data_IF_554388413078
#
_entry.id   IF_554388413078
#
_cell.length_a   1.000
_cell.length_b   1.000
_cell.length_c   1.000
_cell.angle_alpha   90.00
_cell.angle_beta   90.00
_cell.angle_gamma   90.00
#
_symmetry.space_group_name_H-M   'P 1'
#
loop_
_entity.id
_entity.type
_entity.pdbx_description
1 polymer ?
#
# COMPACT_ATOMS: atom_id res chain seq x y z
N UNK A 1 -36.43 -3.86 2.22
CA UNK A 1 -35.67 -2.74 1.18
C UNK A 1 -36.01 -3.70 0.28
N UNK A 2 -35.19 -4.75 -0.63
CA UNK A 2 -35.90 -4.95 -1.88
C UNK A 2 -36.92 -5.49 -2.44
N UNK A 3 -38.39 -5.92 -1.18
CA UNK A 3 -39.53 -5.90 -2.21
C UNK A 3 -40.16 -4.35 -2.83
N UNK A 4 -39.46 -3.24 -1.99
CA UNK A 4 -39.85 -1.84 -2.36
C UNK A 4 -39.11 -1.15 -3.76
N UNK A 5 -37.72 -1.78 -3.45
CA UNK A 5 -36.82 -1.02 -4.67
C UNK A 5 -37.02 -1.58 -5.96
N UNK A 6 -37.22 -0.27 -6.84
CA UNK A 6 -37.56 -0.20 -8.19
C UNK A 6 -36.12 -1.22 -8.95
N UNK A 7 -34.86 -1.41 -8.48
CA UNK A 7 -33.79 -1.99 -9.04
C UNK A 7 -32.73 -2.23 -8.07
N UNK A 8 -32.31 -3.32 -8.49
CA UNK A 8 -30.45 -3.68 -7.55
C UNK A 8 -29.62 -3.22 -8.36
N UNK A 9 -28.59 -2.41 -7.63
CA UNK A 9 -27.11 -2.25 -8.23
C UNK A 9 -26.49 -3.45 -7.32
N UNK A 10 -25.77 -4.30 -8.28
CA UNK A 10 -24.97 -5.23 -7.93
C UNK A 10 -23.33 -4.84 -8.12
N UNK A 11 -22.61 -4.35 -7.13
CA UNK A 11 -21.24 -3.96 -6.70
C UNK A 11 -20.42 -5.66 -7.02
N UNK A 12 -19.79 -5.87 -7.97
CA UNK A 12 -19.34 -7.25 -8.17
C UNK A 12 -17.80 -6.97 -7.73
N UNK A 13 -17.66 -7.81 -6.38
CA UNK A 13 -16.17 -8.03 -5.81
C UNK A 13 -16.40 -9.09 -5.66
N UNK A 14 -14.77 -9.74 -5.35
CA UNK A 14 -14.59 -11.50 -5.19
C UNK A 14 -15.71 -11.35 -3.56
N UNK A 15 -15.50 -10.15 -2.84
CA UNK A 15 -16.47 -10.70 -1.26
C UNK A 15 -17.79 -10.53 -1.49
N UNK A 16 -18.09 -9.78 -2.58
CA UNK A 16 -19.59 -9.68 -2.94
C UNK A 16 -20.09 -11.30 -3.42
N UNK A 17 -19.43 -11.56 -4.29
CA UNK A 17 -19.44 -12.42 -5.28
C UNK A 17 -19.64 -14.00 -4.44
N UNK A 18 -18.63 -13.59 -3.52
CA UNK A 18 -18.08 -15.08 -3.11
C UNK A 18 -19.42 -14.97 -1.26
N UNK A 19 -20.37 -14.05 -0.96
CA UNK A 19 -21.33 -14.20 0.00
C UNK A 19 -22.38 -14.68 -0.34
N UNK A 20 -23.15 -15.79 0.16
CA UNK A 20 -24.04 -16.52 0.05
C UNK A 20 -25.51 -15.44 -0.18
N UNK A 21 -25.51 -14.84 1.01
CA UNK A 21 -26.76 -13.88 1.31
C UNK A 21 -26.75 -12.59 -0.24
N UNK A 22 -25.45 -12.46 -0.90
CA UNK A 22 -25.76 -11.03 -2.04
C UNK A 22 -26.44 -12.48 -2.90
N UNK A 23 -25.80 -13.49 -3.18
CA UNK A 23 -26.38 -14.55 -3.81
C UNK A 23 -27.96 -14.68 -4.16
N UNK A 24 -28.35 -15.10 -3.24
CA UNK A 24 -29.83 -14.97 -2.53
C UNK A 24 -30.66 -13.39 -2.96
N UNK A 25 -29.79 -12.40 -2.52
CA UNK A 25 -30.50 -10.99 -2.88
C UNK A 25 -30.19 -11.14 -4.01
N UNK A 26 -29.57 -10.73 -5.68
CA UNK A 26 -29.63 -10.54 -6.62
C UNK A 26 -30.41 -11.40 -7.16
N UNK A 27 -30.68 -13.00 -6.88
CA UNK A 27 -31.54 -14.15 -7.66
C UNK A 27 -32.27 -13.70 -7.31
N UNK A 28 -33.14 -13.17 -5.95
CA UNK A 28 -34.33 -13.22 -5.33
C UNK A 28 -34.96 -11.66 -6.51
N UNK A 29 -34.11 -10.98 -6.50
CA UNK A 29 -34.69 -9.77 -7.37
C UNK A 29 -35.07 -10.24 -8.82
N UNK A 30 -34.00 -11.09 -10.14
CA UNK A 30 -34.14 -11.88 -11.50
C UNK A 30 -35.71 -12.82 -11.29
N UNK A 31 -35.37 -13.77 -9.91
CA UNK A 31 -36.60 -14.26 -10.13
C UNK A 31 -38.05 -12.99 -10.02
N UNK A 32 -37.99 -12.09 -9.02
CA UNK A 32 -38.84 -10.89 -9.08
C UNK A 32 -39.15 -9.99 -10.05
N UNK A 33 -38.29 -10.46 -11.00
CA UNK A 33 -38.53 -9.48 -12.61
C UNK A 33 -37.75 -8.28 -12.67
N UNK A 34 -37.05 -7.87 -11.35
CA UNK A 34 -36.16 -6.86 -11.32
C UNK A 34 -35.44 -6.63 -11.77
N UNK A 35 -35.16 -5.11 -12.44
CA UNK A 35 -33.71 -4.99 -13.26
C UNK A 35 -32.80 -5.25 -12.32
N UNK A 36 -31.60 -5.80 -12.59
CA UNK A 36 -30.33 -5.74 -11.61
C UNK A 36 -29.38 -5.51 -12.29
N UNK A 37 -28.27 -4.29 -12.49
CA UNK A 37 -27.35 -3.75 -12.57
C UNK A 37 -26.03 -4.11 -11.84
N UNK A 38 -25.00 -4.90 -12.94
CA UNK A 38 -23.81 -5.23 -12.50
C UNK A 38 -22.71 -4.01 -12.56
N UNK A 39 -22.07 -3.49 -11.44
CA UNK A 39 -21.01 -2.53 -11.57
C UNK A 39 -19.46 -3.24 -11.05
N UNK A 40 -18.97 -3.69 -11.88
CA UNK A 40 -17.95 -4.33 -11.90
C UNK A 40 -16.63 -3.36 -12.10
N UNK A 41 -16.32 -3.34 -10.26
CA UNK A 41 -14.88 -2.43 -9.72
C UNK A 41 -13.75 -3.55 -10.20
N UNK A 42 -13.88 -4.68 -9.46
CA UNK A 42 -12.59 -5.47 -9.90
C UNK A 42 -12.86 -6.13 -11.15
N UNK A 43 -11.43 -7.64 -11.14
CA UNK A 43 -11.80 -8.42 -11.53
C UNK A 43 -12.04 -9.61 -11.08
N UNK A 44 -12.94 -10.32 -11.66
CA UNK A 44 -13.86 -11.17 -11.12
C UNK A 44 -15.23 -11.96 -12.20
N UNK A 45 -15.39 -13.24 -12.14
CA UNK A 45 -15.31 -14.35 -12.81
C UNK A 45 -17.71 -13.92 -12.02
N UNK A 46 -17.99 -13.30 -13.21
CA UNK A 46 -19.72 -13.40 -12.94
C UNK A 46 -20.28 -14.74 -13.22
N UNK A 47 -21.34 -15.00 -12.69
CA UNK A 47 -22.24 -16.00 -12.78
C UNK A 47 -22.83 -15.79 -13.82
N UNK A 48 -22.66 -17.21 -14.82
CA UNK A 48 -23.23 -17.45 -15.72
C UNK A 48 -24.60 -16.84 -15.87
N UNK A 49 -25.85 -17.00 -14.59
CA UNK A 49 -27.17 -16.38 -14.76
C UNK A 49 -27.19 -14.88 -15.08
N UNK A 50 -26.23 -14.18 -14.61
CA UNK A 50 -25.52 -12.73 -14.53
C UNK A 50 -25.35 -12.54 -16.41
N UNK A 51 -25.47 -13.36 -16.85
CA UNK A 51 -25.49 -12.93 -18.44
C UNK A 51 -26.40 -12.24 -19.21
N UNK A 52 -27.94 -11.74 -18.60
CA UNK A 52 -28.75 -10.96 -19.00
C UNK A 52 -28.70 -9.98 -18.49
N UNK A 53 -28.26 -9.67 -17.28
CA UNK A 53 -28.35 -8.03 -16.79
C UNK A 53 -26.89 -7.33 -17.60
N UNK A 54 -27.59 -5.95 -16.89
CA UNK A 54 -26.76 -4.79 -17.54
C UNK A 54 -25.07 -4.43 -16.82
N UNK A 55 -24.03 -5.08 -17.45
CA UNK A 55 -22.95 -4.81 -16.68
C UNK A 55 -22.15 -3.43 -17.27
N UNK A 56 -21.78 -3.17 -16.46
CA UNK A 56 -20.78 -1.58 -16.36
C UNK A 56 -19.57 -2.02 -16.01
N UNK A 57 -18.37 -1.72 -16.66
CA UNK A 57 -16.99 -1.71 -16.07
C UNK A 57 -16.44 -0.64 -15.86
N UNK A 58 -16.59 -0.58 -14.15
CA UNK A 58 -15.72 0.85 -13.48
C UNK A 58 -14.42 0.70 -13.36
N UNK A 59 -13.75 -0.49 -13.98
CA UNK A 59 -12.38 -0.64 -13.53
C UNK A 59 -11.40 0.72 -14.13
N UNK A 60 -11.47 0.81 -15.41
CA UNK A 60 -10.66 2.01 -16.73
C UNK A 60 -10.45 3.67 -16.22
N UNK A 61 -12.02 3.80 -16.05
CA UNK A 61 -12.87 5.15 -16.00
C UNK A 61 -13.99 5.10 -15.02
N UNK A 62 -13.66 4.77 -13.90
CA UNK A 62 -14.78 4.62 -12.82
C UNK A 62 -15.77 5.89 -12.78
N UNK A 63 -15.61 7.18 -13.08
CA UNK A 63 -15.93 8.33 -13.22
C UNK A 63 -17.58 8.27 -14.35
N UNK A 64 -16.96 8.01 -15.17
CA UNK A 64 -17.38 7.50 -16.46
C UNK A 64 -18.48 6.64 -16.40
N UNK A 65 -17.52 5.68 -15.80
CA UNK A 65 -18.47 4.36 -15.72
C UNK A 65 -20.42 4.57 -14.39
N UNK A 66 -19.79 5.38 -13.21
CA UNK A 66 -21.04 5.48 -12.96
C UNK A 66 -22.01 6.38 -13.33
N UNK A 67 -21.25 7.20 -14.55
CA UNK A 67 -22.39 8.21 -14.75
C UNK A 67 -23.39 7.14 -15.85
N UNK A 68 -22.50 6.06 -16.60
CA UNK A 68 -23.02 5.08 -17.28
C UNK A 68 -24.09 4.15 -16.48
N UNK A 69 -23.79 3.66 -15.35
CA UNK A 69 -24.49 3.12 -14.86
C UNK A 69 -25.53 4.06 -14.40
N UNK A 70 -26.07 4.84 -13.60
CA UNK A 70 -26.69 6.22 -13.63
C UNK A 70 -27.95 5.71 -14.68
N UNK A 71 -27.21 6.44 -16.02
CA UNK A 71 -27.87 6.47 -17.23
C UNK A 71 -28.58 5.09 -17.56
N UNK A 72 -28.12 3.77 -17.48
CA UNK A 72 -28.77 2.79 -17.24
C UNK A 72 -29.92 2.47 -16.71
N UNK A 73 -29.59 3.13 -15.01
CA UNK A 73 -30.68 3.05 -14.13
C UNK A 73 -31.83 3.82 -14.58
N UNK A 74 -31.70 4.79 -15.34
CA UNK A 74 -32.67 5.61 -15.77
C UNK A 74 -33.81 4.92 -17.19
N UNK A 75 -33.22 4.34 -17.73
CA UNK A 75 -33.32 3.61 -18.82
C UNK A 75 -33.33 3.75 -20.26
N UNK A 76 -32.01 4.97 -19.63
CA UNK A 76 -32.34 6.05 -20.94
C UNK A 76 -30.89 5.23 -22.10
N UNK A 77 -30.30 4.49 -21.50
CA UNK A 77 -29.38 3.10 -22.37
C UNK A 77 -29.37 1.82 -22.00
N UNK A 78 -29.80 1.33 -23.27
CA UNK A 78 -30.00 -0.39 -22.96
C UNK A 78 -28.55 -0.91 -23.83
N UNK A 79 -27.74 -0.84 -23.24
CA UNK A 79 -26.22 -1.49 -23.40
C UNK A 79 -26.61 -3.13 -23.39
N UNK A 80 -25.72 -3.55 -24.65
CA UNK A 80 -26.03 -4.79 -24.66
C UNK A 80 -24.86 -5.57 -23.73
N UNK A 81 -24.82 -6.48 -22.87
CA UNK A 81 -24.16 -6.97 -22.23
C UNK A 81 -22.86 -7.45 -22.52
N UNK A 82 -21.85 -6.51 -22.74
CA UNK A 82 -20.29 -7.25 -23.03
C UNK A 82 -20.16 -7.59 -21.59
N UNK A 83 -19.80 -9.36 -21.73
CA UNK A 83 -19.21 -9.64 -20.29
C UNK A 83 -17.83 -9.62 -20.56
N UNK A 84 -17.09 -8.70 -19.93
CA UNK A 84 -15.49 -8.39 -19.65
C UNK A 84 -14.87 -9.70 -19.71
N UNK A 85 -14.11 -9.82 -20.87
CA UNK A 85 -13.36 -11.17 -20.62
C UNK A 85 -12.70 -10.89 -19.28
N UNK A 86 -12.49 -12.05 -18.78
CA UNK A 86 -11.87 -11.92 -17.48
C UNK A 86 -10.62 -12.27 -16.71
N UNK A 87 -9.79 -12.30 -17.57
CA UNK A 87 -7.95 -12.22 -17.76
C UNK A 87 -6.96 -12.20 -19.08
N UNK A 88 -5.77 -11.29 -18.66
CA UNK A 88 -5.18 -11.62 -19.82
C UNK A 88 -4.38 -13.20 -19.56
N UNK A 89 -3.84 -13.74 -20.62
CA UNK A 89 -2.83 -14.98 -20.26
C UNK A 89 -2.07 -15.37 -19.13
N UNK A 90 -1.88 -14.26 -19.00
CA UNK A 90 -0.64 -14.23 -17.19
C UNK A 90 -1.33 -13.90 -15.79
N UNK A 91 -2.86 -13.74 -15.85
CA UNK A 91 -3.95 -13.32 -15.01
C UNK A 91 -3.25 -12.30 -14.36
N UNK A 92 -3.13 -10.90 -15.58
CA UNK A 92 -2.53 -9.97 -15.15
C UNK A 92 -4.09 -9.18 -15.40
N UNK A 93 -4.63 -8.23 -14.75
CA UNK A 93 -5.86 -7.63 -15.54
C UNK A 93 -5.45 -6.56 -16.81
N UNK A 94 -6.36 -6.88 -17.32
CA UNK A 94 -5.98 -6.02 -19.17
C UNK A 94 -6.54 -4.02 -19.12
N UNK A 95 -7.46 -4.24 -18.19
CA UNK A 95 -8.30 -2.88 -18.24
C UNK A 95 -7.79 -2.20 -16.73
N UNK A 96 -6.64 -1.71 -16.77
CA UNK A 96 -5.97 -0.58 -15.73
C UNK A 96 -5.92 0.91 -15.76
N UNK A 97 -6.39 1.78 -14.88
CA UNK A 97 -6.15 3.12 -14.79
C UNK A 97 -5.04 3.50 -15.42
N UNK A 98 -4.76 4.59 -15.67
CA UNK A 98 -3.37 5.14 -16.15
C UNK A 98 -2.13 5.21 -15.39
N UNK A 99 -2.59 6.01 -13.76
CA UNK A 99 -2.06 6.17 -12.89
C UNK A 99 -1.43 4.36 -12.36
N UNK A 100 -2.38 3.60 -12.16
CA UNK A 100 -1.97 2.55 -11.74
C UNK A 100 -1.17 1.94 -13.06
N UNK A 101 -1.32 1.57 -13.89
CA UNK A 101 -0.34 1.14 -15.23
C UNK A 101 1.38 1.77 -15.01
N UNK A 102 0.91 2.90 -14.80
CA UNK A 102 2.04 3.86 -14.42
C UNK A 102 3.36 3.79 -13.30
N UNK A 103 2.25 3.30 -11.90
CA UNK A 103 3.19 2.68 -10.54
C UNK A 103 3.84 1.31 -11.04
N UNK A 104 3.00 0.87 -11.38
CA UNK A 104 3.46 -0.85 -11.89
C UNK A 104 4.15 -0.93 -12.58
N UNK A 105 4.24 0.16 -13.93
CA UNK A 105 5.47 0.01 -14.83
C UNK A 105 7.03 0.46 -14.40
N UNK A 106 7.37 1.72 -13.15
CA UNK A 106 7.49 2.09 -12.53
C UNK A 106 8.62 0.50 -11.59
N UNK A 107 7.76 -0.25 -11.25
CA UNK A 107 7.69 -1.29 -9.70
C UNK A 107 8.56 -2.27 -10.82
N UNK A 108 8.36 -2.66 -12.56
CA UNK A 108 8.54 -3.49 -13.34
C UNK A 108 9.93 -3.13 -13.83
N UNK A 109 9.62 -2.18 -14.56
CA UNK A 109 11.14 -1.31 -14.66
C UNK A 109 12.64 -1.72 -13.60
N UNK A 110 12.55 -1.67 -12.40
CA UNK A 110 13.21 -1.76 -11.60
C UNK A 110 13.96 -3.06 -11.29
N UNK A 111 12.76 -3.92 -11.48
CA UNK A 111 13.16 -4.85 -11.60
C UNK A 111 14.02 -5.56 -12.64
N UNK A 112 13.73 -4.99 -13.44
CA UNK A 112 14.38 -4.86 -15.25
C UNK A 112 15.65 -4.79 -14.84
N UNK A 113 15.75 -3.45 -14.26
CA UNK A 113 16.78 -3.06 -14.30
C UNK A 113 17.83 -3.83 -13.29
N UNK A 114 17.47 -4.68 -12.48
CA UNK A 114 18.57 -5.79 -11.65
C UNK A 114 19.19 -6.61 -12.43
N UNK A 115 17.89 -7.41 -13.09
CA UNK A 115 18.17 -8.02 -13.99
C UNK A 115 19.06 -7.77 -14.90
N UNK A 116 19.27 -7.01 -15.72
CA UNK A 116 20.11 -6.46 -16.58
C UNK A 116 20.98 -6.09 -15.92
N UNK A 117 21.23 -5.58 -14.49
CA UNK A 117 22.65 -5.27 -13.51
C UNK A 117 23.31 -6.66 -13.81
N UNK A 118 22.35 -7.28 -13.32
CA UNK A 118 23.10 -9.16 -13.07
C UNK A 118 23.93 -9.53 -14.52
N UNK A 119 22.57 -9.78 -15.45
CA UNK A 119 23.60 -9.86 -16.85
C UNK A 119 25.00 -9.30 -17.03
N UNK A 120 24.78 -8.14 -16.88
CA UNK A 120 25.77 -6.88 -17.18
C UNK A 120 27.30 -7.28 -16.02
N UNK A 121 26.96 -7.77 -14.67
CA UNK A 121 28.17 -8.78 -14.14
C UNK A 121 28.72 -9.97 -14.35
N UNK A 122 27.48 -11.07 -14.90
CA UNK A 122 28.03 -12.34 -14.68
C UNK A 122 28.83 -12.17 -16.52
N UNK A 123 28.71 -11.06 -17.08
CA UNK A 123 29.34 -11.08 -18.41
C UNK A 123 31.06 -10.41 -17.79
N UNK A 124 30.74 -9.31 -17.49
CA UNK A 124 31.64 -8.53 -16.67
C UNK A 124 32.88 -10.06 -15.71
N UNK A 125 32.52 -10.75 -15.25
CA UNK A 125 32.89 -11.81 -14.60
C UNK A 125 33.43 -12.70 -15.49
N UNK A 126 32.78 -13.30 -16.48
CA UNK A 126 33.25 -14.05 -17.54
C UNK A 126 34.56 -13.63 -18.34
N UNK A 127 34.47 -12.47 -18.70
CA UNK A 127 35.56 -11.37 -19.05
C UNK A 127 36.80 -11.29 -18.63
N UNK A 128 36.62 -11.05 -16.96
CA UNK A 128 37.71 -11.16 -15.83
C UNK A 128 38.17 -12.92 -15.88
N UNK A 129 37.49 -13.54 -15.77
CA UNK A 129 37.73 -15.06 -15.60
C UNK A 129 38.88 -15.46 -16.80
N UNK A 130 38.47 -15.13 -17.73
CA UNK A 130 38.93 -15.46 -19.30
C UNK A 130 40.75 -14.69 -19.05
N UNK A 131 40.93 -13.30 -18.53
CA UNK A 131 42.09 -12.79 -18.50
C UNK A 131 43.11 -13.26 -17.39
N UNK A 132 41.89 -13.74 -16.39
CA UNK A 132 43.16 -14.49 -15.24
C UNK A 132 43.60 -15.53 -15.38
N UNK A 133 42.78 -16.39 -16.70
CA UNK A 133 43.54 -17.72 -17.31
C UNK A 133 44.40 -17.69 -17.19
N UNK A 134 44.33 -16.53 -18.74
CA UNK A 134 45.23 -16.32 -19.60
C UNK A 134 46.64 -15.63 -19.07
N UNK A 135 46.66 -14.78 -18.33
CA UNK A 135 47.25 -14.47 -16.93
C UNK A 135 48.04 -15.62 -16.11
N UNK A 136 47.47 -16.28 -15.76
CA UNK A 136 48.00 -17.29 -14.98
C UNK A 136 48.96 -18.29 -16.18
N UNK A 137 48.04 -18.95 -17.16
CA UNK A 137 48.62 -19.48 -17.84
C UNK A 137 50.29 -19.01 -18.19
N UNK A 138 50.45 -17.31 -18.60
CA UNK A 138 51.55 -16.50 -19.06
C UNK A 138 51.95 -16.74 -18.00
N UNK A 139 51.79 -16.46 -16.65
CA UNK A 139 52.33 -16.45 -15.41
C UNK A 139 53.84 -17.82 -15.06
N UNK A 140 52.95 -19.24 -15.21
CA UNK A 140 53.55 -20.34 -14.93
C UNK A 140 54.64 -20.10 -16.40
N UNK A 141 55.19 -19.92 -16.99
CA UNK A 141 56.35 -19.79 -18.07
C UNK A 141 57.43 -19.24 -17.37
N UNK A 142 57.14 -17.72 -16.84
CA UNK A 142 58.14 -17.17 -16.36
C UNK A 142 59.12 -17.51 -15.18
N UNK A 143 58.84 -18.17 -14.56
CA UNK A 143 59.85 -19.15 -13.90
C UNK A 143 60.70 -18.11 -12.64
N UNK A 144 60.68 -16.91 -12.43
CA UNK A 144 61.44 -16.05 -11.16
C UNK A 144 60.87 -16.23 -10.09
N UNK A 145 61.49 -16.49 -8.91
CA UNK A 145 61.11 -16.42 -7.84
C UNK A 145 60.06 -14.83 -7.22
N UNK A 146 61.26 -13.63 -7.55
CA UNK A 146 60.94 -12.37 -6.88
C UNK A 146 59.48 -11.90 -7.74
N UNK A 147 58.94 -12.70 -8.44
CA UNK A 147 57.67 -12.15 -9.32
C UNK A 147 56.72 -12.99 -8.72
N UNK A 148 57.09 -14.19 -7.84
CA UNK A 148 56.24 -14.90 -6.95
C UNK A 148 55.15 -14.03 -5.74
N UNK A 149 55.74 -13.30 -4.97
CA UNK A 149 55.03 -12.09 -4.02
C UNK A 149 54.03 -11.30 -4.67
N UNK A 150 54.54 -10.49 -5.53
CA UNK A 150 54.11 -9.63 -6.37
C UNK A 150 52.89 -10.67 -6.87
N UNK A 151 52.60 -11.66 -7.40
CA UNK A 151 51.51 -12.29 -8.55
C UNK A 151 50.49 -12.82 -7.26
N UNK A 152 50.81 -12.95 -5.93
CA UNK A 152 50.34 -13.61 -4.66
C UNK A 152 48.79 -12.64 -4.31
N UNK A 153 50.06 -11.31 -4.52
CA UNK A 153 49.07 -9.90 -4.04
C UNK A 153 47.89 -9.39 -4.85
N UNK A 154 48.51 -9.71 -6.49
CA UNK A 154 47.10 -9.86 -7.59
C UNK A 154 46.45 -10.60 -7.61
N UNK A 155 46.58 -12.12 -7.07
CA UNK A 155 45.64 -13.57 -7.27
C UNK A 155 44.14 -12.97 -6.32
N UNK A 156 44.85 -12.47 -4.76
CA UNK A 156 44.35 -12.06 -3.99
C UNK A 156 43.13 -10.76 -4.31
N UNK A 157 43.68 -10.18 -4.88
CA UNK A 157 42.94 -8.65 -4.81
C UNK A 157 42.00 -9.45 -5.68
N UNK A 158 42.30 -10.20 -6.66
CA UNK A 158 41.06 -10.53 -8.05
C UNK A 158 40.09 -11.20 -7.18
N UNK A 159 40.60 -12.14 -6.39
CA UNK A 159 39.60 -13.02 -5.69
C UNK A 159 38.90 -12.26 -4.93
N UNK A 160 39.04 -11.41 -3.89
CA UNK A 160 38.35 -10.58 -3.26
C UNK A 160 37.28 -9.65 -4.33
N UNK A 161 38.17 -8.86 -5.18
CA UNK A 161 37.02 -8.29 -6.96
C UNK A 161 35.71 -9.29 -6.96
N UNK A 162 36.33 -11.19 -7.23
CA UNK A 162 35.14 -11.30 -7.95
C UNK A 162 34.30 -12.23 -6.89
N UNK A 163 34.71 -12.06 -5.64
CA UNK A 163 33.67 -12.49 -4.40
C UNK A 163 32.70 -11.03 -4.02
N UNK A 164 33.08 -9.91 -4.15
CA UNK A 164 32.37 -8.98 -4.11
C UNK A 164 31.57 -8.60 -5.62
N UNK A 165 31.65 -9.08 -6.74
CA UNK A 165 30.76 -8.94 -7.49
C UNK A 165 29.90 -10.08 -7.72
N UNK A 166 29.89 -11.16 -6.99
CA UNK A 166 29.24 -12.07 -6.59
C UNK A 166 27.91 -11.19 -5.26
N UNK A 167 28.20 -11.07 -4.80
CA UNK A 167 27.27 -10.31 -3.63
C UNK A 167 26.45 -9.48 -3.89
N UNK A 168 27.57 -8.86 -4.72
CA UNK A 168 26.39 -7.56 -5.39
C UNK A 168 25.42 -7.87 -6.38
N UNK A 169 25.69 -9.04 -7.19
CA UNK A 169 25.21 -9.55 -8.53
C UNK A 169 23.90 -10.46 -7.03
N UNK A 170 23.87 -11.41 -6.67
CA UNK A 170 23.11 -11.61 -5.46
C UNK A 170 22.31 -10.72 -5.04
N UNK A 171 22.47 -9.69 -4.54
CA UNK A 171 21.55 -8.50 -4.06
C UNK A 171 20.88 -8.34 -5.07
N UNK A 172 21.77 -7.91 -5.79
CA UNK A 172 20.55 -7.53 -6.99
C UNK A 172 19.66 -8.21 -7.52
N UNK A 173 19.75 -9.60 -7.71
CA UNK A 173 18.55 -10.29 -8.59
C UNK A 173 17.61 -10.68 -7.31
N UNK A 174 17.90 -10.32 -5.98
CA UNK A 174 16.94 -10.30 -4.97
C UNK A 174 16.33 -9.40 -4.89
N UNK A 175 16.97 -8.37 -4.81
CA UNK A 175 16.15 -7.18 -4.85
C UNK A 175 14.63 -6.98 -6.42
N UNK A 176 15.57 -7.42 -7.53
CA UNK A 176 14.64 -7.58 -8.88
C UNK A 176 13.63 -8.14 -8.86
N UNK A 177 14.07 -9.62 -8.52
CA UNK A 177 12.62 -10.35 -7.75
C UNK A 177 11.54 -9.96 -7.56
N UNK A 178 12.14 -9.55 -5.74
CA UNK A 178 11.30 -8.71 -4.96
C UNK A 178 10.12 -7.08 -5.21
N UNK A 179 11.22 -6.86 -6.33
CA UNK A 179 10.35 -5.59 -7.43
C UNK A 179 9.31 -6.26 -8.33
N UNK A 180 9.69 -7.28 -9.02
CA UNK A 180 8.74 -7.97 -9.75
C UNK A 180 7.37 -8.54 -8.92
N UNK A 181 8.08 -9.21 -7.89
CA UNK A 181 6.80 -9.53 -7.11
C UNK A 181 5.56 -8.24 -6.58
N UNK A 182 6.26 -7.88 -5.78
CA UNK A 182 5.66 -6.48 -6.05
C UNK A 182 4.78 -5.38 -7.03
N UNK A 183 5.49 -5.65 -7.91
CA UNK A 183 4.27 -5.29 -9.31
C UNK A 183 3.73 -6.17 -9.29
N UNK A 184 4.21 -7.22 -9.56
CA UNK A 184 2.34 -8.32 -9.81
C UNK A 184 1.44 -8.17 -8.53
N UNK A 185 2.14 -8.11 -7.44
CA UNK A 185 1.14 -8.02 -6.54
C UNK A 185 -0.09 -6.67 -6.48
N UNK A 186 0.81 -5.39 -6.70
CA UNK A 186 -0.13 -4.09 -7.12
C UNK A 186 -0.93 -4.49 -8.03
N UNK A 187 -0.65 -4.98 -9.19
CA UNK A 187 -1.74 -5.23 -10.15
C UNK A 187 -2.46 -6.03 -10.00
N UNK A 188 -2.55 -7.44 -8.82
CA UNK A 188 -3.25 -8.38 -8.25
C UNK A 188 -4.21 -7.19 -7.49
N UNK A 189 -4.30 -6.25 -7.34
CA UNK A 189 -5.31 -5.52 -5.88
C UNK A 189 -4.69 -6.30 -4.78
N UNK A 190 -3.33 -6.53 -4.31
CA UNK A 190 -2.71 -7.66 -3.29
C UNK A 190 -1.87 -6.70 -2.45
N UNK A 191 -1.43 -5.48 -2.90
CA UNK A 191 -0.19 -4.53 -2.42
C UNK A 191 -0.95 -3.93 -1.17
N UNK A 192 -0.68 -3.78 0.11
CA UNK A 192 -1.07 -2.89 1.04
C UNK A 192 -0.24 -1.14 0.61
N UNK A 193 -0.75 -0.16 0.46
CA UNK A 193 -0.66 1.18 0.22
C UNK A 193 0.73 1.01 0.88
N UNK A 194 1.30 0.92 2.04
CA UNK A 194 2.23 1.07 3.01
C UNK A 194 3.57 0.79 1.77
N UNK A 195 3.40 -0.46 1.63
CA UNK A 195 4.13 -1.57 1.29
C UNK A 195 4.71 -0.92 -0.46
N UNK A 196 3.66 -0.66 -1.46
CA UNK A 196 4.04 0.02 -1.98
C UNK A 196 4.66 1.47 -2.47
N UNK A 197 4.14 2.56 -1.57
CA UNK A 197 5.25 3.21 -1.14
C UNK A 197 6.76 3.45 -0.64
N UNK A 198 6.43 2.19 0.47
CA UNK A 198 7.91 2.19 0.46
C UNK A 198 9.01 1.59 -0.35
N UNK A 199 8.33 0.95 -1.26
CA UNK A 199 9.38 0.28 -2.41
C UNK A 199 9.02 1.22 -3.27
N UNK A 200 8.67 1.94 -3.62
CA UNK A 200 8.81 3.44 -4.33
C UNK A 200 10.24 4.33 -3.87
N UNK A 201 9.82 4.69 -2.65
CA UNK A 201 10.52 5.50 -1.94
C UNK A 201 12.15 4.84 -1.80
N UNK A 202 12.07 3.06 -1.54
CA UNK A 202 12.94 3.28 -1.22
C UNK A 202 14.32 2.06 -2.63
N UNK A 203 13.68 2.95 -4.07
CA UNK A 203 14.05 3.05 -5.23
C UNK A 203 15.02 4.46 -5.14
N UNK A 204 14.86 5.47 -4.24
CA UNK A 204 15.66 6.46 -4.49
C UNK A 204 16.97 6.32 -4.06
N UNK A 205 17.14 5.54 -2.29
CA UNK A 205 19.08 4.63 -2.21
C UNK A 205 19.10 4.30 -3.52
N UNK A 206 18.66 3.33 -3.88
CA UNK A 206 18.86 2.46 -5.18
C UNK A 206 19.70 3.12 -6.26
N UNK A 207 18.81 3.89 -6.63
CA UNK A 207 19.45 4.89 -7.83
C UNK A 207 20.63 5.42 -7.34
N UNK A 208 20.96 6.11 -6.22
CA UNK A 208 22.29 6.62 -5.72
C UNK A 208 23.46 5.97 -5.32
N UNK A 209 23.12 4.33 -4.52
CA UNK A 209 24.42 3.54 -4.59
C UNK A 209 24.37 2.80 -6.26
N UNK A 210 23.84 2.48 -7.23
CA UNK A 210 23.99 2.51 -8.85
C UNK A 210 24.69 3.70 -9.23
N UNK A 211 24.15 4.82 -9.27
CA UNK A 211 25.50 5.72 -9.89
C UNK A 211 26.79 5.70 -9.05
N UNK A 212 27.26 5.78 -7.76
CA UNK A 212 28.50 5.47 -7.25
C UNK A 212 29.14 4.36 -7.86
N UNK A 213 28.22 3.32 -7.83
CA UNK A 213 28.89 2.31 -8.07
C UNK A 213 28.93 2.17 -9.74
N UNK A 214 28.58 2.75 -10.44
CA UNK A 214 28.95 3.44 -12.01
C UNK A 214 30.20 4.02 -12.28
N UNK A 215 30.03 5.02 -11.25
CA UNK A 215 31.18 5.88 -10.96
C UNK A 215 32.47 5.03 -10.41
N UNK A 216 32.58 4.48 -9.65
CA UNK A 216 33.68 3.69 -8.98
C UNK A 216 34.24 2.22 -9.98
N UNK A 217 33.24 2.17 -10.51
CA UNK A 217 33.73 1.12 -11.78
C UNK A 217 34.20 1.89 -13.05
N UNK A 218 33.73 3.14 -13.41
CA UNK A 218 34.84 3.73 -14.13
C UNK A 218 35.76 4.40 -13.55
N UNK A 219 36.09 4.69 -12.69
CA UNK A 219 37.19 4.97 -12.01
C UNK A 219 38.21 3.81 -12.19
N UNK A 220 37.73 2.65 -11.48
CA UNK A 220 39.03 1.46 -11.29
C UNK A 220 39.35 0.81 -12.34
N UNK A 221 38.29 1.18 -13.84
CA UNK A 221 38.50 -0.06 -14.72
C UNK A 221 39.32 1.13 -16.02
N UNK A 222 39.89 2.70 -15.25
CA UNK A 222 39.99 3.67 -16.45
C UNK A 222 41.77 3.28 -17.05
N UNK A 223 42.38 2.27 -15.59
CA UNK A 223 43.41 2.47 -15.40
C UNK A 223 43.57 1.19 -16.45
N UNK A 224 42.78 0.25 -16.87
CA UNK A 224 43.18 -0.70 -17.29
C UNK A 224 42.38 -0.66 -19.38
N UNK A 225 42.82 -1.73 -20.28
CA UNK A 225 42.95 -0.95 -21.60
C UNK A 225 41.09 -1.15 -22.24
N UNK A 226 40.09 -1.42 -21.37
CA UNK A 226 38.70 -1.40 -21.13
C UNK A 226 37.96 -0.24 -20.93
N UNK A 227 38.82 0.79 -21.36
CA UNK A 227 38.29 2.24 -21.10
C UNK A 227 37.00 2.76 -22.30
N UNK A 228 37.05 2.23 -23.41
CA UNK A 228 35.80 2.55 -24.70
C UNK A 228 34.29 1.93 -23.84
N UNK A 229 34.80 0.74 -23.68
CA UNK A 229 33.46 -0.17 -23.16
C UNK A 229 32.78 -0.04 -22.02
N UNK A 230 33.51 1.02 -21.15
CA UNK A 230 33.25 1.03 -19.81
C UNK A 230 32.87 2.65 -19.66
N UNK A 231 32.59 3.40 -20.52
CA UNK A 231 32.81 4.88 -20.66
C UNK A 231 30.74 4.74 -21.05
N UNK A 232 31.34 3.93 -22.33
CA UNK A 232 29.83 3.90 -22.92
C UNK A 232 28.79 3.10 -21.97
N UNK A 233 29.35 2.30 -21.61
CA UNK A 233 28.39 2.03 -20.32
C UNK A 233 27.86 2.56 -19.24
N UNK A 234 28.76 3.55 -18.37
CA UNK A 234 28.52 3.79 -17.42
C UNK A 234 27.55 4.62 -17.69
N UNK A 235 27.83 5.52 -18.59
CA UNK A 235 26.67 7.05 -19.47
C UNK A 235 25.57 5.86 -19.67
N UNK A 236 25.30 5.12 -20.09
CA UNK A 236 23.79 4.38 -20.44
C UNK A 236 23.67 4.25 -18.34
N UNK A 237 24.08 3.67 -17.93
CA UNK A 237 23.47 3.12 -16.96
C UNK A 237 23.29 4.42 -15.48
N UNK A 238 23.85 5.42 -16.09
CA UNK A 238 23.71 6.58 -15.06
C UNK A 238 22.79 7.52 -15.88
N UNK A 239 22.29 7.44 -17.49
CA UNK A 239 21.02 7.90 -17.68
C UNK A 239 20.02 7.41 -17.38
N UNK A 240 20.21 5.90 -17.02
CA UNK A 240 19.12 4.68 -16.93
C UNK A 240 18.77 4.73 -15.14
N UNK A 241 19.53 5.18 -14.46
CA UNK A 241 19.30 5.66 -12.66
C UNK A 241 18.80 6.96 -13.08
N UNK A 242 19.04 8.28 -13.74
CA UNK A 242 18.38 9.27 -13.94
C UNK A 242 16.92 9.26 -14.06
N UNK A 243 16.28 8.34 -14.93
CA UNK A 243 15.13 7.93 -15.28
C UNK A 243 14.29 7.60 -14.52
N UNK A 244 14.85 6.48 -13.92
CA UNK A 244 14.32 5.75 -12.94
C UNK A 244 13.97 6.56 -11.59
N UNK A 245 15.28 7.81 -11.62
CA UNK A 245 14.72 8.90 -10.10
C UNK A 245 13.59 9.25 -10.26
N UNK A 246 13.35 10.04 -11.87
CA UNK A 246 12.20 10.50 -12.23
C UNK A 246 11.15 9.72 -11.89
N UNK A 247 10.92 8.46 -13.01
CA UNK A 247 9.53 7.59 -12.68
C UNK A 247 9.40 7.28 -11.44
N UNK A 248 10.35 7.00 -10.27
CA UNK A 248 10.17 6.75 -8.40
C UNK A 248 9.20 8.04 -8.49
N UNK A 249 9.85 9.18 -8.78
CA UNK A 249 9.53 10.17 -8.04
C UNK A 249 7.79 10.88 -8.05
N UNK A 250 7.79 10.38 -9.49
CA UNK A 250 6.07 10.39 -10.27
C UNK A 250 5.33 9.52 -9.87
N UNK A 251 5.83 8.66 -9.81
CA UNK A 251 4.50 7.16 -9.08
C UNK A 251 4.74 7.41 -7.72
N UNK A 252 5.74 7.86 -6.83
CA UNK A 252 5.37 8.22 -5.62
C UNK A 252 4.69 9.54 -5.63
N UNK A 253 4.38 10.18 -5.86
CA UNK A 253 3.36 11.66 -5.91
C UNK A 253 1.87 11.17 -6.86
N UNK A 254 2.04 10.66 -7.69
CA UNK A 254 0.64 9.83 -7.92
C UNK A 254 0.42 8.87 -7.05
N UNK A 255 1.15 8.12 -6.09
CA UNK A 255 0.23 7.51 -4.87
C UNK A 255 -0.36 8.41 -3.91
N UNK A 256 0.59 9.86 -4.13
CA UNK A 256 -0.01 10.70 -3.18
C UNK A 256 -1.31 11.42 -3.33
N UNK A 257 -1.97 11.44 -4.90
CA UNK A 257 -2.59 12.26 -5.20
C UNK A 257 -3.55 11.57 -6.16
N UNK A 258 -2.95 10.53 -7.22
CA UNK A 258 -4.35 10.33 -7.84
C UNK A 258 -5.70 9.40 -7.50
N UNK A 259 -6.83 9.54 -7.99
CA UNK A 259 -8.03 9.01 -7.16
C UNK A 259 -8.59 7.46 -7.61
N UNK A 260 -7.61 6.92 -8.78
CA UNK A 260 -7.48 5.60 -9.46
C UNK A 260 -6.68 5.19 -8.91
N UNK A 261 -5.75 5.64 -7.90
CA UNK A 261 -4.81 4.61 -7.15
C UNK A 261 -5.29 4.35 -5.84
N UNK A 262 -6.07 5.69 -5.35
CA UNK A 262 -6.79 5.19 -4.38
C UNK A 262 -7.91 4.15 -3.88
N UNK A 263 -8.69 4.52 -5.30
CA UNK A 263 -9.66 2.79 -5.95
C UNK A 263 -9.07 1.24 -5.85
N UNK A 264 -8.03 1.86 -6.49
CA UNK A 264 -7.17 0.44 -6.79
C UNK A 264 -6.67 -0.46 -5.85
N UNK A 265 -6.57 0.36 -4.74
CA UNK A 265 -5.98 -0.22 -3.02
C UNK A 265 -7.24 -1.40 -2.74
N UNK A 266 -6.45 -2.49 -1.87
CA UNK A 266 -7.34 -3.10 -1.32
C UNK A 266 -8.56 -2.92 -0.29
N UNK A 267 -9.82 -3.01 -0.33
CA UNK A 267 -10.95 -2.73 0.67
C UNK A 267 -9.95 -2.29 2.06
N UNK A 268 -10.34 -1.49 2.56
CA UNK A 268 -9.49 -1.41 4.19
C UNK A 268 -8.23 -0.97 4.18
N UNK A 269 -7.40 -0.74 2.63
CA UNK A 269 -5.58 -0.11 2.69
C UNK A 269 -5.53 0.75 2.96
N UNK A 270 -6.96 1.43 2.16
CA UNK A 270 -6.49 3.16 1.99
C UNK A 270 -6.38 3.90 2.94
N UNK A 271 -5.08 4.94 2.80
CA UNK A 271 -5.20 5.30 4.07
C UNK A 271 -6.04 6.64 4.85
N UNK A 272 -6.60 6.98 5.79
CA UNK A 272 -7.50 7.87 6.16
C UNK A 272 -7.25 9.13 5.37
N UNK A 273 -6.73 9.44 5.54
CA UNK A 273 -5.90 10.90 5.14
C UNK A 273 -6.71 11.04 3.41
N UNK A 274 -6.56 9.92 3.10
CA UNK A 274 -6.97 9.35 1.28
C UNK A 274 -8.20 9.40 1.23
N UNK A 275 -9.00 8.08 1.99
CA UNK A 275 -10.37 8.50 2.33
C UNK A 275 -10.95 9.90 2.52
N UNK A 276 -10.62 10.62 3.59
CA UNK A 276 -10.83 12.32 3.70
C UNK A 276 -11.10 13.30 2.14
N UNK A 277 -9.72 12.89 2.13
CA UNK A 277 -9.32 13.84 0.67
C UNK A 277 -10.77 13.72 -0.40
N UNK A 278 -10.80 12.35 -0.63
CA UNK A 278 -12.00 11.94 -1.59
C UNK A 278 -13.11 12.14 -1.10
N UNK A 279 -13.56 11.91 -0.12
CA UNK A 279 -14.87 12.24 1.33
C UNK A 279 -15.11 13.71 0.46
N UNK A 280 -14.06 14.47 0.94
CA UNK A 280 -14.34 15.90 0.91
C UNK A 280 -14.58 16.42 -0.28
N UNK A 281 -14.20 15.50 -1.54
CA UNK A 281 -14.48 16.10 -2.61
C UNK A 281 -16.03 15.69 -3.33
N UNK A 282 -16.00 14.64 -2.90
CA UNK A 282 -17.55 14.06 -2.99
C UNK A 282 -18.76 14.53 -1.92
N UNK A 283 -18.32 14.64 -0.74
CA UNK A 283 -19.19 15.64 0.16
C UNK A 283 -19.07 17.17 -0.27
N UNK A 284 -17.88 17.73 -0.88
CA UNK A 284 -18.49 19.23 -1.63
C UNK A 284 -19.59 19.06 -2.05
N UNK A 285 -19.67 18.12 -3.20
CA UNK A 285 -20.88 17.71 -4.75
C UNK A 285 -21.87 17.38 -4.10
N UNK A 286 -22.34 16.53 -2.79
CA UNK A 286 -23.52 16.16 -2.11
C UNK A 286 -23.96 17.99 -1.74
N UNK A 287 -23.03 17.96 -0.61
CA UNK A 287 -23.62 18.68 0.14
C UNK A 287 -24.05 20.25 -0.63
N UNK A 288 -23.60 20.79 -1.90
CA UNK A 288 -24.04 21.73 -2.74
C UNK A 288 -25.52 21.25 -2.99
N UNK A 289 -25.81 20.17 -3.00
CA UNK A 289 -27.16 18.82 -3.24
C UNK A 289 -27.84 19.22 -2.05
N UNK A 290 -27.33 19.30 -1.03
CA UNK A 290 -27.99 18.84 0.25
C UNK A 290 -28.55 20.16 0.59
N UNK A 291 -28.00 21.15 0.57
CA UNK A 291 -28.14 22.62 1.15
C UNK A 291 -29.64 23.20 1.34
N UNK A 292 -30.54 22.01 1.16
CA UNK A 292 -31.98 22.47 1.09
C UNK A 292 -33.11 22.39 2.65
N UNK A 293 -32.60 21.20 3.07
CA UNK A 293 -32.90 20.56 4.16
C UNK A 293 -32.54 20.50 5.58
N UNK A 294 -33.07 21.32 6.71
CA UNK A 294 -32.06 21.13 8.06
C UNK A 294 -33.06 20.02 8.77
N UNK A 295 -32.39 19.31 9.07
CA UNK A 295 -33.39 18.08 9.80
C UNK A 295 -33.28 18.22 11.12
N UNK A 296 -34.18 17.81 11.65
CA UNK A 296 -34.80 17.96 13.04
C UNK A 296 -33.86 17.64 14.30
N UNK A 297 -33.70 18.09 14.97
CA UNK A 297 -32.85 17.09 16.34
C UNK A 297 -32.98 15.89 16.75
N UNK A 298 -32.44 15.15 17.11
CA UNK A 298 -32.82 13.78 17.51
C UNK A 298 -32.62 13.83 18.79
N UNK A 299 -34.01 12.61 19.81
CA UNK A 299 -33.50 12.33 21.13
C UNK A 299 -32.48 11.37 21.31
N UNK A 300 -31.45 11.31 21.83
CA UNK A 300 -30.39 10.05 21.81
C UNK A 300 -29.95 9.35 23.36
N UNK A 301 -29.66 8.38 22.89
CA UNK A 301 -28.90 7.87 24.47
C UNK A 301 -27.77 7.53 24.07
N UNK A 302 -27.13 7.32 25.12
CA UNK A 302 -25.92 7.64 25.50
C UNK A 302 -24.74 6.08 25.93
N UNK A 303 -24.75 5.07 25.58
CA UNK A 303 -23.88 3.89 26.77
C UNK A 303 -22.40 3.94 26.70
N UNK A 304 -22.20 3.86 27.49
CA UNK A 304 -20.57 3.80 27.33
C UNK A 304 -20.08 2.88 29.05
N UNK A 305 -18.71 2.66 28.80
CA UNK A 305 -18.40 2.41 30.09
C UNK A 305 -17.11 3.36 31.06
N UNK A 306 -17.58 2.84 32.48
CA UNK A 306 -17.15 3.86 32.99
C UNK A 306 -15.87 4.58 32.69
N UNK A 307 -14.34 3.78 32.64
CA UNK A 307 -13.37 4.42 31.42
C UNK A 307 -13.18 5.11 30.98
N UNK A 308 -14.15 5.28 30.20
CA UNK A 308 -15.12 6.11 28.84
C UNK A 308 -15.39 7.73 29.39
N UNK A 309 -15.75 7.84 30.59
CA UNK A 309 -16.70 8.62 30.97
C UNK A 309 -16.32 10.40 30.32
N UNK A 310 -14.74 10.29 30.16
CA UNK A 310 -14.20 11.72 29.65
C UNK A 310 -14.43 12.16 28.11
N UNK A 311 -14.14 10.67 27.30
CA UNK A 311 -15.29 11.09 25.92
C UNK A 311 -16.55 11.16 25.63
N UNK A 312 -17.20 10.62 27.12
CA UNK A 312 -18.77 10.74 26.95
C UNK A 312 -19.18 12.40 27.19
N UNK A 313 -18.45 12.92 27.91
CA UNK A 313 -18.74 14.09 28.08
C UNK A 313 -18.55 14.94 26.76
N UNK A 314 -17.25 14.96 26.52
CA UNK A 314 -16.97 15.45 25.12
C UNK A 314 -18.43 14.86 24.03
N UNK A 315 -18.91 13.89 23.74
CA UNK A 315 -19.85 14.04 22.93
C UNK A 315 -21.11 14.62 23.14
N UNK A 316 -21.79 14.12 24.30
CA UNK A 316 -22.48 15.11 25.15
C UNK A 316 -22.67 16.29 24.79
N UNK A 317 -21.57 17.54 24.81
CA UNK A 317 -21.31 18.59 24.43
C UNK A 317 -21.48 18.82 22.71
N UNK A 318 -20.84 18.05 22.27
CA UNK A 318 -21.01 18.55 20.90
C UNK A 318 -22.57 17.89 20.24
N UNK A 319 -22.95 16.85 20.86
CA UNK A 319 -24.44 16.97 20.33
C UNK A 319 -25.42 18.22 20.98
N UNK A 320 -25.06 18.42 21.89
CA UNK A 320 -26.15 19.48 22.91
C UNK A 320 -25.55 21.11 21.93
N UNK A 321 -24.77 21.34 21.53
CA UNK A 321 -24.55 22.11 20.90
C UNK A 321 -24.69 22.27 19.29
N UNK A 322 -25.05 20.81 18.69
CA UNK A 322 -25.90 20.24 17.44
C UNK A 322 -27.73 20.23 17.49
N UNK A 323 -28.27 20.57 18.67
CA UNK A 323 -28.98 20.67 19.42
C UNK A 323 -29.76 19.38 19.58
N UNK A 324 -29.12 18.49 19.60
CA UNK A 324 -30.02 16.77 20.08
C UNK A 324 -30.10 17.45 22.08
N UNK A 325 -30.90 16.00 22.46
CA UNK A 325 -31.33 16.23 23.57
C UNK A 325 -31.06 14.47 24.14
N UNK A 326 -30.10 14.96 25.24
CA UNK A 326 -29.72 13.51 25.78
C UNK A 326 -30.99 12.99 26.51
N UNK A 327 -31.60 11.48 26.44
CA UNK A 327 -32.48 10.74 27.06
C UNK A 327 -31.46 10.32 28.38
N UNK A 328 -32.42 10.05 29.58
CA UNK A 328 -31.89 9.17 30.45
C UNK A 328 -32.49 8.03 30.35
N UNK A 329 -31.69 6.99 31.07
CA UNK A 329 -32.05 5.92 31.54
C UNK A 329 -33.48 5.33 31.86
N UNK A 330 -34.30 4.43 30.97
CA UNK A 330 -36.02 4.33 30.64
C UNK A 330 -36.67 5.49 29.68
N UNK A 331 -35.99 6.55 29.43
CA UNK A 331 -36.84 6.82 28.39
C UNK A 331 -36.42 6.59 26.99
N UNK A 332 -37.26 6.57 25.85
CA UNK A 332 -37.32 6.10 24.44
C UNK A 332 -36.76 7.18 23.63
N UNK A 333 -35.28 7.10 23.27
CA UNK A 333 -34.36 7.18 22.41
C UNK A 333 -34.76 6.48 21.16
N UNK A 334 -35.02 7.86 20.22
CA UNK A 334 -34.69 7.77 18.61
C UNK A 334 -33.44 7.32 18.16
N UNK A 335 -32.44 7.55 18.75
CA UNK A 335 -31.15 6.62 18.38
C UNK A 335 -30.49 5.97 19.22
N UNK A 336 -29.74 5.21 19.80
CA UNK A 336 -28.86 4.75 20.55
C UNK A 336 -27.30 5.40 20.50
N UNK A 337 -26.34 5.99 21.02
CA UNK A 337 -25.22 6.09 20.43
C UNK A 337 -24.20 5.24 21.51
N UNK A 338 -23.72 4.49 21.35
CA UNK A 338 -22.38 3.13 21.74
C UNK A 338 -20.99 3.69 22.02
N UNK A 339 -20.64 3.88 22.75
CA UNK A 339 -19.09 4.22 22.82
C UNK A 339 -18.03 2.93 23.02
N UNK A 340 -17.57 2.33 22.04
CA UNK A 340 -17.15 1.03 21.61
C UNK A 340 -15.29 1.19 22.22
N UNK A 341 -14.64 1.33 23.20
CA UNK A 341 -13.27 0.77 23.75
C UNK A 341 -13.28 -1.18 24.18
N UNK A 342 -12.05 -0.71 23.89
CA UNK A 342 -11.33 -1.99 24.77
C UNK A 342 -11.98 -2.44 26.22
N UNK A 343 -12.59 -1.51 26.88
CA UNK A 343 -13.28 -1.82 28.08
C UNK A 343 -14.79 -1.90 28.11
N UNK A 344 -14.88 -1.72 26.95
CA UNK A 344 -16.53 -1.66 26.50
C UNK A 344 -17.26 -3.28 26.91
N UNK A 345 -18.20 -3.71 27.77
CA UNK A 345 -18.23 -5.14 27.60
C UNK A 345 -19.65 -5.32 26.37
N UNK A 346 -19.39 -6.14 26.35
CA UNK A 346 -20.08 -7.02 25.16
C UNK A 346 -22.16 -6.89 26.08
N UNK A 347 -21.83 -7.37 26.74
CA UNK A 347 -23.52 -7.51 27.61
C UNK A 347 -24.02 -6.05 27.60
N UNK A 348 -22.87 -4.99 27.37
CA UNK A 348 -23.81 -3.44 27.27
C UNK A 348 -24.38 -3.62 25.87
N UNK A 349 -24.19 -4.04 24.82
CA UNK A 349 -24.61 -3.95 23.85
C UNK A 349 -25.49 -4.77 23.47
N UNK A 350 -25.71 -5.99 23.62
CA UNK A 350 -26.37 -7.19 23.39
C UNK A 350 -27.92 -6.57 23.66
N UNK A 351 -28.04 -6.11 24.81
CA UNK A 351 -30.19 -5.54 24.59
C UNK A 351 -30.21 -4.58 23.75
N UNK A 352 -29.65 -3.85 23.38
CA UNK A 352 -29.27 -2.90 22.24
C UNK A 352 -29.96 -4.04 20.42
N UNK A 353 -29.09 -5.04 20.93
CA UNK A 353 -29.01 -5.93 19.37
C UNK A 353 -30.46 -6.57 19.73
N UNK A 354 -30.74 -7.25 20.59
CA UNK A 354 -31.75 -7.74 21.23
C UNK A 354 -33.53 -7.03 20.88
N UNK A 355 -33.22 -6.43 21.90
CA UNK A 355 -34.49 -5.47 21.20
C UNK A 355 -34.71 -4.76 19.86
N UNK A 356 -33.51 -4.76 18.60
CA UNK A 356 -34.11 -4.18 17.99
C UNK A 356 -33.98 -2.79 17.57
N UNK A 357 -33.10 -2.33 18.73
CA UNK A 357 -33.24 -1.01 18.82
C UNK A 357 -31.97 -0.01 17.77
N UNK A 358 -32.19 0.78 16.89
CA UNK A 358 -31.16 1.44 15.74
C UNK A 358 -30.17 1.62 16.73
N UNK A 359 -28.44 1.25 17.06
CA UNK A 359 -27.67 1.84 17.27
C UNK A 359 -26.38 2.80 16.77
N UNK A 360 -25.71 3.64 17.06
CA UNK A 360 -24.74 3.96 15.95
C UNK A 360 -23.09 3.73 17.06
N UNK A 361 -22.73 2.93 16.61
CA UNK A 361 -21.30 2.42 17.15
C UNK A 361 -20.21 3.53 16.79
N UNK A 362 -19.84 4.34 18.27
CA UNK A 362 -18.75 5.12 17.68
C UNK A 362 -17.39 4.30 19.09
N UNK A 363 -16.50 4.09 17.48
CA UNK A 363 -15.37 3.64 18.36
C UNK A 363 -14.20 4.64 18.78
N UNK A 364 -13.26 4.09 19.88
CA UNK A 364 -12.91 5.15 20.84
C UNK A 364 -11.29 4.20 20.47
N UNK A 365 -11.29 3.25 21.17
CA UNK A 365 -9.82 2.77 20.69
C UNK A 365 -9.82 1.47 19.83
N UNK A 366 -8.98 0.63 19.84
CA UNK A 366 -9.04 -0.63 19.17
C UNK A 366 -9.53 -1.67 19.85
N UNK A 367 -10.58 -2.37 18.76
CA UNK A 367 -11.19 -3.54 19.65
C UNK A 367 -11.16 -4.49 18.89
N UNK A 368 -11.62 -6.05 19.80
CA UNK A 368 -11.84 -7.33 18.30
C UNK A 368 -13.37 -7.45 18.69
N UNK A 369 -14.33 -6.72 18.29
CA UNK A 369 -15.78 -7.31 18.38
C UNK A 369 -15.97 -8.26 17.03
N UNK A 370 -15.25 -8.40 16.48
CA UNK A 370 -15.19 -9.19 15.16
C UNK A 370 -15.50 -10.86 15.63
N UNK A 371 -14.51 -11.33 16.69
CA UNK A 371 -14.78 -12.36 16.81
C UNK A 371 -16.37 -13.11 18.10
N UNK A 372 -16.19 -11.73 18.73
CA UNK A 372 -17.02 -11.93 20.15
C UNK A 372 -18.67 -11.64 19.57
N UNK A 373 -19.08 -10.99 18.59
CA UNK A 373 -19.93 -10.19 18.02
C UNK A 373 -20.34 -10.04 16.88
N UNK A 374 -20.45 -11.07 15.72
CA UNK A 374 -20.31 -10.68 14.13
C UNK A 374 -21.38 -9.89 13.89
N UNK A 375 -22.47 -10.02 15.21
CA UNK A 375 -23.73 -8.93 13.91
C UNK A 375 -23.57 -7.11 14.91
N UNK A 376 -22.42 -7.03 15.61
CA UNK A 376 -21.92 -5.22 15.40
C UNK A 376 -21.59 -5.29 14.33
N UNK A 377 -20.62 -5.95 13.69
CA UNK A 377 -20.07 -6.09 12.70
C UNK A 377 -20.41 -5.30 11.01
N UNK A 378 -22.42 -5.71 11.42
CA UNK A 378 -23.38 -5.25 10.32
C UNK A 378 -24.08 -3.86 10.46
N UNK A 379 -23.08 -3.16 11.58
CA UNK A 379 -23.86 -1.62 11.79
C UNK A 379 -22.88 -0.30 11.16
N UNK A 380 -23.17 0.44 10.90
CA UNK A 380 -22.49 1.63 10.18
C UNK A 380 -21.85 2.33 11.70
N UNK A 381 -19.98 1.82 12.13
CA UNK A 381 -19.11 2.75 12.66
C UNK A 381 -19.27 4.17 12.15
N UNK A 382 -18.24 4.75 13.51
CA UNK A 382 -17.83 6.10 13.49
C UNK A 382 -16.62 6.08 13.93
N UNK A 383 -15.53 6.00 13.73
CA UNK A 383 -14.08 5.71 14.37
C UNK A 383 -13.48 6.95 14.70
N UNK A 384 -13.84 7.16 16.00
CA UNK A 384 -13.62 8.34 16.56
C UNK A 384 -12.01 8.26 17.38
N UNK A 385 -11.52 6.83 17.12
CA UNK A 385 -10.09 6.88 17.79
C UNK A 385 -9.01 8.14 17.99
N UNK A 386 -9.04 8.76 17.14
CA UNK A 386 -8.73 10.40 16.46
C UNK A 386 -8.61 11.14 17.65
N UNK A 387 -10.01 11.40 18.33
CA UNK A 387 -10.69 12.16 18.91
C UNK A 387 -11.14 13.52 18.39
N UNK A 388 -11.30 13.69 17.32
CA UNK A 388 -11.05 14.82 16.60
C UNK A 388 -12.50 15.50 16.19
N UNK A 389 -12.53 16.68 17.03
CA UNK A 389 -13.91 17.08 17.44
C UNK A 389 -14.80 17.52 15.87
N UNK A 390 -14.03 17.35 14.71
CA UNK A 390 -14.65 17.53 13.75
C UNK A 390 -15.51 16.37 13.10
N UNK A 391 -15.29 15.08 13.39
CA UNK A 391 -16.11 13.85 13.29
C UNK A 391 -17.34 13.93 13.84
N UNK A 392 -17.41 14.45 15.77
CA UNK A 392 -18.31 14.63 16.17
C UNK A 392 -19.30 15.76 15.55
N UNK A 393 -19.12 16.73 14.96
CA UNK A 393 -19.95 18.10 14.64
C UNK A 393 -20.56 17.07 13.45
N UNK A 394 -19.58 16.36 12.54
CA UNK A 394 -20.32 15.50 11.47
C UNK A 394 -21.45 14.06 11.68
N UNK A 395 -20.84 13.68 12.90
CA UNK A 395 -21.97 12.68 13.72
C UNK A 395 -23.24 13.20 14.14
N UNK A 396 -23.19 14.31 14.47
CA UNK A 396 -24.40 15.51 14.99
C UNK A 396 -25.15 15.56 14.22
N UNK A 397 -24.74 16.18 13.05
CA UNK A 397 -24.99 16.62 11.43
C UNK A 397 -25.47 15.48 10.94
N UNK A 398 -24.99 14.18 10.70
CA UNK A 398 -25.74 12.82 10.02
C UNK A 398 -27.18 12.73 11.00
N UNK A 399 -26.69 12.30 12.28
CA UNK A 399 -28.18 12.18 13.29
C UNK A 399 -29.53 13.17 12.38
N UNK A 400 -29.07 14.38 12.33
CA UNK A 400 -30.03 15.41 12.27
C UNK A 400 -30.35 15.15 10.73
N UNK A 401 -29.77 14.55 10.05
CA UNK A 401 -30.48 14.84 8.50
C UNK A 401 -29.51 13.22 7.66
N UNK A 402 -30.35 12.33 8.05
CA UNK A 402 -29.57 11.21 7.46
C UNK A 402 -29.42 10.84 6.34
N UNK A 403 -30.15 11.32 5.59
CA UNK A 403 -30.44 11.66 3.96
C UNK A 403 -28.74 11.99 3.66
N UNK A 404 -28.67 13.34 3.58
CA UNK A 404 -27.77 13.95 3.33
C UNK A 404 -26.15 13.75 4.08
N UNK A 405 -26.51 13.32 5.63
CA UNK A 405 -25.75 12.68 6.20
C UNK A 405 -25.16 11.42 5.49
N UNK A 406 -25.81 10.63 5.05
CA UNK A 406 -25.26 9.23 4.46
C UNK A 406 -24.21 9.63 3.56
N UNK A 407 -23.72 10.53 2.55
CA UNK A 407 -23.80 11.18 1.19
C UNK A 407 -21.99 11.55 1.92
N UNK A 408 -22.33 12.38 2.77
CA UNK A 408 -20.94 13.00 3.75
C UNK A 408 -19.67 11.72 4.77
N UNK A 409 -20.86 11.16 5.62
CA UNK A 409 -20.16 10.16 6.66
C UNK A 409 -20.51 9.42 6.00
N UNK A 410 -20.78 8.49 5.04
CA UNK A 410 -20.68 6.85 4.21
C UNK A 410 -19.06 6.89 4.13
N UNK A 411 -18.21 8.19 3.68
CA UNK A 411 -17.02 7.93 3.45
C UNK A 411 -16.02 8.06 4.15
N UNK A 412 -16.28 8.79 5.65
CA UNK A 412 -15.67 8.51 6.42
C UNK A 412 -15.78 7.52 7.92
N UNK A 413 -17.01 6.35 7.71
CA UNK A 413 -17.51 6.07 8.91
C UNK A 413 -16.38 4.56 9.08
N UNK A 414 -16.18 3.91 8.56
CA UNK A 414 -15.23 2.07 8.24
C UNK A 414 -13.81 2.57 8.42
N UNK A 415 -13.70 2.16 9.97
CA UNK A 415 -12.33 1.61 10.41
C UNK A 415 -11.58 1.20 9.45
N UNK A 416 -10.07 1.50 9.42
CA UNK A 416 -9.51 0.41 8.93
C UNK A 416 -9.15 -1.02 8.59
N UNK A 417 -9.14 -1.07 10.09
CA UNK A 417 -9.56 -2.79 11.05
C UNK A 417 -9.70 -2.15 12.40
N UNK A 418 -10.66 -2.89 13.22
CA UNK A 418 -11.12 -2.81 14.71
C UNK A 418 -10.02 -2.63 15.31
N UNK A 419 -9.18 -3.74 15.16
CA UNK A 419 -8.30 -4.55 16.19
C UNK A 419 -6.58 -3.35 15.90
N UNK A 420 -6.49 -2.47 14.80
CA UNK A 420 -5.98 -1.46 14.93
C UNK A 420 -5.72 -0.24 15.75
N UNK A 421 -4.61 -0.50 16.85
CA UNK A 421 -4.46 0.69 17.58
C UNK A 421 -4.17 1.86 16.75
N UNK A 422 -4.32 2.91 16.73
CA UNK A 422 -4.17 4.16 16.64
C UNK A 422 -3.43 5.14 17.46
N UNK A 423 -2.27 5.12 16.85
CA UNK A 423 -1.42 5.86 18.27
C UNK A 423 -1.62 7.67 17.72
N UNK A 424 -1.50 8.26 18.96
CA UNK A 424 -1.51 9.58 18.86
C UNK A 424 -0.13 10.02 17.99
N UNK A 425 -1.05 11.13 17.16
CA UNK A 425 0.31 11.97 16.24
C UNK A 425 1.30 12.37 16.93
N UNK A 426 1.70 12.68 18.41
CA UNK A 426 2.72 13.15 19.10
C UNK A 426 3.46 12.12 19.38
N UNK A 427 3.18 10.93 19.81
CA UNK A 427 4.13 9.70 19.95
C UNK A 427 4.08 8.96 18.53
N UNK A 428 3.50 9.10 17.34
CA UNK A 428 4.01 8.86 16.08
C UNK A 428 5.20 9.42 15.73
N UNK A 429 4.87 11.02 16.14
CA UNK A 429 6.19 11.77 16.05
C UNK A 429 7.33 11.38 16.54
N UNK A 430 7.65 11.11 17.56
CA UNK A 430 8.60 10.84 18.56
C UNK A 430 8.83 9.00 17.93
N UNK A 431 8.37 8.33 17.75
CA UNK A 431 8.56 7.30 17.54
C UNK A 431 9.45 7.41 15.98
N UNK A 432 8.93 8.04 15.01
CA UNK A 432 9.69 8.28 14.22
C UNK A 432 11.21 9.18 14.29
N UNK A 433 11.35 10.14 15.28
CA UNK A 433 12.78 10.79 15.77
C UNK A 433 13.76 9.40 16.27
N UNK A 434 13.25 8.85 16.78
CA UNK A 434 13.83 8.11 17.35
C UNK A 434 14.48 6.44 16.02
N UNK A 435 13.75 6.59 15.41
CA UNK A 435 13.99 5.55 14.00
C UNK A 435 15.27 6.53 13.28
N UNK A 436 14.92 7.23 12.84
CA UNK A 436 15.83 8.19 12.48
C UNK A 436 17.66 8.18 13.34
N UNK A 437 17.16 8.63 14.72
CA UNK A 437 18.39 8.59 15.69
C UNK A 437 19.35 6.87 15.25
N UNK A 438 18.44 6.28 15.20
CA UNK A 438 18.86 4.60 15.48
C UNK A 438 19.86 4.74 14.23
N UNK A 439 18.67 4.48 12.73
CA UNK A 439 19.45 4.84 11.65
C UNK A 439 20.90 5.52 11.52
N UNK A 440 20.93 6.52 11.95
CA UNK A 440 21.86 7.69 11.88
C UNK A 440 23.40 7.08 12.52
N UNK A 441 22.74 5.98 14.07
CA UNK A 441 23.50 5.54 14.97
C UNK A 441 24.29 4.43 13.84
N UNK A 442 23.34 3.28 13.32
CA UNK A 442 24.25 2.12 12.31
C UNK A 442 24.68 2.85 11.30
N UNK A 443 24.47 3.69 10.59
CA UNK A 443 25.52 4.32 9.74
C UNK A 443 26.60 5.01 10.11
N UNK A 444 26.56 5.63 11.01
CA UNK A 444 28.03 5.88 12.06
C UNK A 444 28.95 4.68 12.74
N UNK A 445 28.17 4.04 12.85
CA UNK A 445 29.22 2.49 13.03
C UNK A 445 29.30 1.78 12.30
N UNK A 446 28.74 2.10 11.10
CA UNK A 446 29.34 1.35 9.58
C UNK A 446 30.41 2.20 9.08
N UNK A 447 30.28 3.27 9.50
CA UNK A 447 31.42 4.12 8.70
C UNK A 447 32.60 4.12 9.62
N UNK A 448 32.71 3.67 11.34
CA UNK A 448 33.99 3.69 11.66
C UNK A 448 34.27 1.80 11.53
N UNK A 449 33.64 1.40 11.35
CA UNK A 449 34.30 -0.59 10.80
C UNK A 449 34.76 -0.47 9.76
N UNK A 450 34.45 0.71 8.55
CA UNK A 450 34.86 0.78 7.38
C UNK A 450 35.98 1.32 7.21
N UNK A 451 36.39 2.50 8.27
CA UNK A 451 37.55 2.95 8.48
C UNK A 451 38.87 2.10 9.23
N UNK A 452 38.44 1.13 9.92
CA UNK A 452 38.91 0.12 10.54
C UNK A 452 39.61 -0.97 9.46
N UNK A 453 38.94 -1.33 8.80
CA UNK A 453 38.94 -2.07 7.68
C UNK A 453 39.77 -1.71 6.25
N UNK A 454 39.69 -0.23 6.16
CA UNK A 454 40.55 0.69 5.35
C UNK A 454 42.21 0.35 6.05
N UNK A 455 42.51 0.28 7.54
CA UNK A 455 43.51 0.17 8.28
C UNK A 455 44.25 -1.39 8.19
N UNK A 456 43.30 -2.23 8.02
CA UNK A 456 43.61 -3.69 7.96
C UNK A 456 45.00 -4.04 6.90
N UNK A 457 45.32 -3.66 5.77
CA UNK A 457 46.31 -3.81 4.83
C UNK A 457 47.26 -3.44 5.39
N UNK A 458 47.50 -2.25 6.16
CA UNK A 458 48.42 -1.55 6.74
C UNK A 458 48.95 -2.37 8.05
N UNK A 459 48.52 -3.03 8.58
CA UNK A 459 48.38 -4.05 10.04
C UNK A 459 49.07 -5.24 9.39
N UNK A 460 48.26 -5.78 8.11
CA UNK A 460 48.96 -6.86 7.70
C UNK A 460 49.95 -7.06 7.31
N UNK A 461 50.22 -6.41 6.50
CA UNK A 461 51.56 -5.47 6.34
C UNK A 461 52.57 -5.21 6.87
N UNK A 462 52.43 -4.63 8.39
CA UNK A 462 53.20 -4.53 9.41
C UNK A 462 53.50 -5.62 10.21
N UNK A 463 52.97 -6.94 10.10
CA UNK A 463 53.32 -8.29 10.73
C UNK A 463 54.34 -8.73 10.05
N UNK A 464 55.54 -8.66 11.10
CA UNK A 464 56.79 -9.51 10.83
C UNK A 464 56.60 -10.86 9.96
N UNK A 465 56.55 -11.03 8.84
CA UNK A 465 56.60 -12.80 8.49
C UNK A 465 57.41 -13.60 9.37
N UNK A 466 56.96 -14.71 9.63
CA UNK A 466 57.67 -15.36 10.79
C UNK A 466 58.83 -16.29 9.50
N UNK A 467 59.97 -15.15 9.67
CA UNK A 467 60.95 -16.41 8.54
C UNK A 467 60.75 -17.62 9.11
N UNK A 468 60.69 -18.47 8.01
CA UNK A 468 60.57 -19.94 8.47
C UNK A 468 62.26 -20.28 9.10
N UNK A 469 62.20 -20.74 10.27
CA UNK A 469 63.73 -20.79 10.51
C UNK A 469 64.65 -21.92 9.64
N UNK A 470 65.21 -21.77 8.92
CA UNK A 470 66.65 -22.52 8.40
C UNK A 470 67.17 -23.33 9.24
N UNK A 471 66.85 -23.84 10.12
CA UNK A 471 67.37 -24.61 11.38
C UNK A 471 67.95 -26.04 10.00
N UNK A 472 69.46 -26.02 9.62
CA UNK A 472 70.24 -27.12 9.14
C UNK A 472 70.29 -28.41 9.96
#
# INVERSE_FOLDING_TARGET
>A
GLASADCIVLVASRSSLSSPYVAQEWQSALDAGKPVHVAVFEEVALPTAMGCCNVVDLRRDFDGGVRNLASCIDGRTAKRPTIPTTTGRFGLPRKVPFSVRLVATTLMLIGLYCFNFVLSNLWKMATLGQEFWEMRANLTELGSPETLTSRGEAVEMMTLVAMLYIGVTLIALIVGLWYLRTARRFLQRNLRYVTGRRALLAQLPIGVVTVFYAWLSTEMFSTYQFYDFNAAWAGGTTIAAALFFVFALLAFLLMGHATALYRWLPTGEAPLKRRARHGRRLGKTLAASAEMTQGAAVRYALHFAPPDETIAARVKREMAQAGHTLVDDGETAEQAIVLLSNMTPVAMVQPLIDAGQPFLPLLITGVDIAEESPIIGHYQWVDFRRQATEQLQRMAQYLRNQTAGMAEYGLSAMPERFDKHIVPGRIAFLATVLRLLAVLIIVYELNELAQHLELLPTIVLAMPYPVPNTAM
#
